data_IF_368436591587
#
_entry.id   IF_368436591587
#
_cell.length_a   1.000
_cell.length_b   1.000
_cell.length_c   1.000
_cell.angle_alpha   90.00
_cell.angle_beta   90.00
_cell.angle_gamma   90.00
#
_symmetry.space_group_name_H-M   'P 1'
#
loop_
_entity.id
_entity.type
_entity.pdbx_description
1 polymer ?
#
# COMPACT_ATOMS: atom_id res chain seq x y z
N UNK A 1 8.31 -10.55 27.92
CA UNK A 1 8.49 -10.54 26.95
C UNK A 1 8.79 -9.68 26.13
N UNK A 2 9.94 -9.72 24.67
CA UNK A 2 10.22 -8.85 24.65
C UNK A 2 9.67 -8.04 23.17
N UNK A 3 9.46 -6.87 23.06
CA UNK A 3 8.51 -5.93 22.23
C UNK A 3 8.83 -6.48 20.73
N UNK A 4 8.31 -7.17 20.05
CA UNK A 4 8.22 -7.02 18.76
C UNK A 4 7.88 -5.85 17.11
N UNK A 5 9.12 -5.31 17.48
CA UNK A 5 8.71 -3.79 16.50
C UNK A 5 9.04 -4.61 15.14
N UNK A 6 8.13 -3.89 14.17
CA UNK A 6 7.95 -4.03 12.69
C UNK A 6 7.78 -2.79 11.86
N UNK A 7 8.80 -2.03 11.00
CA UNK A 7 8.53 -1.09 10.30
C UNK A 7 8.10 -1.68 8.41
N UNK A 8 6.89 -0.77 8.58
CA UNK A 8 6.18 -1.26 7.31
C UNK A 8 6.82 -0.22 6.41
N UNK A 9 7.13 -0.69 5.25
CA UNK A 9 7.71 -0.19 3.53
C UNK A 9 5.94 -0.34 2.55
N UNK A 10 5.30 1.14 2.58
CA UNK A 10 4.18 1.36 1.27
C UNK A 10 5.21 1.68 0.04
N UNK A 11 4.60 0.96 -1.06
CA UNK A 11 5.24 1.51 -1.94
C UNK A 11 3.81 1.68 -2.65
N UNK A 12 4.10 1.81 -4.26
CA UNK A 12 2.78 2.20 -5.24
C UNK A 12 3.60 3.90 -5.80
N UNK A 13 2.85 3.65 -7.21
CA UNK A 13 2.87 5.29 -7.99
C UNK A 13 2.50 6.32 -7.38
N UNK A 14 3.05 7.67 -8.37
CA UNK A 14 2.42 8.76 -8.17
C UNK A 14 0.91 9.05 -7.64
N UNK A 15 0.50 10.22 -6.76
CA UNK A 15 -0.89 10.16 -6.77
C UNK A 15 -1.41 9.17 -6.11
N UNK A 16 -1.24 7.61 -6.39
CA UNK A 16 -1.96 6.64 -5.73
C UNK A 16 -2.22 6.32 -4.29
N UNK A 17 -2.49 7.44 -3.41
CA UNK A 17 -3.29 7.24 -2.01
C UNK A 17 -2.46 6.53 -1.08
N UNK A 18 -0.79 6.41 -0.97
CA UNK A 18 0.15 5.94 -0.12
C UNK A 18 0.26 7.29 1.08
N UNK A 19 0.19 8.49 1.43
CA UNK A 19 0.06 9.14 2.40
C UNK A 19 -1.38 9.48 2.94
N UNK A 20 -1.98 9.11 2.12
CA UNK A 20 -3.70 9.66 2.63
C UNK A 20 -3.99 8.33 3.52
N UNK A 21 -3.13 6.99 3.39
CA UNK A 21 -3.56 5.75 3.69
C UNK A 21 -2.54 5.71 5.52
N UNK A 22 -1.40 6.13 5.06
CA UNK A 22 -0.76 6.75 6.23
C UNK A 22 -1.31 7.46 7.43
N UNK A 23 -1.84 8.59 6.71
CA UNK A 23 -2.30 9.56 7.97
C UNK A 23 -3.95 9.20 8.31
N UNK A 24 -4.55 8.58 7.31
CA UNK A 24 -5.91 7.85 8.02
C UNK A 24 -5.77 6.86 9.04
N UNK A 25 -4.77 6.27 8.66
CA UNK A 25 -4.50 4.79 9.68
C UNK A 25 -3.52 5.15 10.78
N UNK A 26 -2.97 6.51 11.13
CA UNK A 26 -1.96 6.83 12.39
C UNK A 26 -2.91 8.04 13.13
N UNK A 27 -3.51 8.67 12.41
CA UNK A 27 -4.78 9.56 13.21
C UNK A 27 -6.02 9.37 12.74
N UNK A 28 -6.21 8.58 12.25
CA UNK A 28 -8.05 8.15 12.05
C UNK A 28 -8.61 9.36 11.12
N UNK A 29 -8.15 10.50 10.60
CA UNK A 29 -8.68 11.49 9.97
C UNK A 29 -7.73 11.41 8.42
N UNK A 30 -9.30 11.87 7.49
CA UNK A 30 -8.42 12.02 6.00
C UNK A 30 -8.54 13.34 6.00
N UNK A 31 -6.94 13.66 5.29
CA UNK A 31 -6.47 15.23 5.44
C UNK A 31 -7.28 16.24 4.30
N UNK A 32 -7.74 16.87 4.33
CA UNK A 32 -9.03 18.18 3.61
C UNK A 32 -7.87 18.99 3.09
N UNK A 33 -6.75 19.13 3.29
CA UNK A 33 -5.62 20.23 3.00
C UNK A 33 -4.39 19.25 2.44
N UNK A 34 -4.24 18.74 1.81
CA UNK A 34 -3.35 18.07 1.09
C UNK A 34 -1.84 18.68 1.00
N UNK A 35 -1.39 19.51 2.07
CA UNK A 35 -0.10 20.06 1.60
C UNK A 35 1.49 18.93 1.49
N UNK A 36 1.58 18.78 0.24
CA UNK A 36 2.68 17.83 -0.24
C UNK A 36 4.08 18.05 0.40
N UNK A 37 4.74 17.34 1.48
CA UNK A 37 6.14 17.09 1.83
C UNK A 37 6.93 17.41 0.79
N UNK A 38 7.59 18.55 -0.01
CA UNK A 38 9.06 18.61 -0.01
C UNK A 38 9.92 18.00 -0.93
N UNK A 39 9.47 17.32 -1.61
CA UNK A 39 9.71 16.11 -3.30
C UNK A 39 8.06 15.66 -3.01
N UNK A 40 7.68 16.46 -4.04
CA UNK A 40 6.71 16.52 -5.15
C UNK A 40 7.36 16.02 -6.41
N UNK A 41 7.83 14.84 -6.78
CA UNK A 41 7.51 14.34 -8.32
C UNK A 41 6.33 15.43 -9.01
N UNK A 42 6.86 16.27 -10.31
CA UNK A 42 5.64 16.54 -10.62
C UNK A 42 5.58 16.07 -12.06
N UNK A 43 4.04 15.22 -11.93
CA UNK A 43 3.64 14.02 -12.65
C UNK A 43 2.57 14.97 -13.59
N UNK A 44 2.90 15.23 -14.86
CA UNK A 44 2.04 15.77 -15.69
C UNK A 44 1.45 14.68 -16.45
N UNK A 45 -0.30 14.81 -16.14
CA UNK A 45 -1.03 13.74 -16.46
C UNK A 45 -1.05 13.96 -18.20
N UNK A 46 -0.43 13.41 -19.10
CA UNK A 46 -0.95 12.95 -20.49
C UNK A 46 -1.84 12.49 -20.97
N UNK A 47 -2.94 13.44 -20.78
CA UNK A 47 -4.01 12.14 -21.74
C UNK A 47 -3.93 11.93 -22.90
N UNK A 48 -3.53 10.73 -22.68
CA UNK A 48 -3.75 9.82 -23.82
C UNK A 48 -5.52 8.90 -24.38
N UNK A 49 -6.24 9.26 -24.92
CA UNK A 49 -7.32 8.60 -25.26
C UNK A 49 -8.60 8.70 -24.59
N UNK A 50 -8.80 9.43 -23.07
CA UNK A 50 -9.03 9.84 -22.53
C UNK A 50 -10.28 8.44 -21.91
N UNK A 51 -9.45 7.14 -21.44
CA UNK A 51 -10.35 6.57 -20.52
C UNK A 51 -9.44 6.27 -19.77
N UNK A 52 -9.84 6.35 -18.27
CA UNK A 52 -9.50 5.42 -16.98
C UNK A 52 -10.36 5.02 -16.75
N UNK A 53 -10.53 3.66 -17.01
CA UNK A 53 -12.06 2.62 -16.49
C UNK A 53 -11.39 2.20 -14.85
N UNK A 54 -11.60 2.44 -13.86
CA UNK A 54 -11.42 1.45 -12.92
C UNK A 54 -10.92 0.08 -12.92
N UNK A 55 -10.03 -0.11 -12.10
CA UNK A 55 -9.48 -1.94 -12.12
C UNK A 55 -10.63 -2.30 -11.55
N UNK A 56 -10.69 -4.06 -11.97
CA UNK A 56 -11.79 -4.92 -11.61
C UNK A 56 -11.13 -5.30 -10.14
N UNK A 57 -12.07 -6.12 -9.58
CA UNK A 57 -11.37 -6.56 -8.29
C UNK A 57 -10.66 -8.34 -8.52
N UNK A 58 -11.36 -8.29 -9.86
CA UNK A 58 -10.54 -9.77 -10.14
C UNK A 58 -9.64 -9.75 -10.89
N UNK A 59 -8.86 -8.56 -11.39
CA UNK A 59 -7.76 -7.97 -11.73
C UNK A 59 -6.46 -7.99 -10.89
N UNK A 60 -7.23 -7.36 -10.30
CA UNK A 60 -6.21 -7.10 -8.83
C UNK A 60 -5.72 -8.17 -8.15
N UNK A 61 -6.58 -9.25 -7.97
CA UNK A 61 -6.59 -10.03 -7.15
C UNK A 61 -5.47 -11.46 -8.04
N UNK A 62 -5.84 -11.63 -9.02
CA UNK A 62 -4.49 -12.54 -10.32
C UNK A 62 -3.62 -11.62 -10.21
N UNK A 63 -3.35 -10.33 -10.05
CA UNK A 63 -1.99 -9.77 -10.17
C UNK A 63 -1.05 -10.45 -8.83
N UNK A 64 -2.19 -10.52 -7.63
CA UNK A 64 -1.55 -10.34 -6.54
C UNK A 64 -1.21 -12.13 -6.27
N UNK A 65 -2.10 -13.00 -6.66
CA UNK A 65 -1.45 -14.36 -7.05
C UNK A 65 -0.12 -14.79 -7.97
N UNK A 66 -0.12 -13.81 -8.98
CA UNK A 66 0.68 -13.56 -10.09
C UNK A 66 2.31 -13.55 -9.09
N UNK A 67 2.11 -12.47 -8.26
CA UNK A 67 3.68 -12.13 -8.05
C UNK A 67 3.91 -12.79 -6.36
N UNK A 68 2.67 -13.49 -5.82
CA UNK A 68 2.70 -14.18 -5.12
C UNK A 68 2.54 -13.32 -3.79
N UNK A 69 2.09 -12.35 -3.63
CA UNK A 69 1.52 -11.56 -2.72
C UNK A 69 1.04 -12.37 -1.53
N UNK A 70 0.61 -11.69 -0.18
CA UNK A 70 0.05 -12.74 0.61
C UNK A 70 -0.81 -12.49 0.88
N UNK A 71 -1.60 -11.51 0.47
CA UNK A 71 -2.98 -11.33 0.07
C UNK A 71 -3.48 -9.98 -0.86
N UNK A 72 -5.00 -9.84 -1.30
CA UNK A 72 -5.10 -8.84 -1.73
C UNK A 72 -6.27 -7.90 -0.68
N UNK A 73 -6.68 -6.97 -1.53
CA UNK A 73 -7.53 -6.46 -0.56
C UNK A 73 -7.71 -4.87 -1.69
N UNK A 74 -8.93 -4.28 -1.55
CA UNK A 74 -9.55 -2.58 -1.81
C UNK A 74 -9.47 -1.89 -0.52
N UNK A 75 -9.04 -0.84 -0.92
CA UNK A 75 -9.25 0.02 0.39
C UNK A 75 -9.74 1.78 -0.60
N UNK A 76 -10.21 2.24 1.06
CA UNK A 76 -10.43 3.74 0.40
C UNK A 76 -9.70 4.34 1.69
N UNK A 77 -8.54 5.21 1.58
CA UNK A 77 -8.69 6.09 2.61
C UNK A 77 -9.49 7.13 2.88
N UNK A 78 -10.30 7.92 2.25
CA UNK A 78 -11.63 8.72 2.20
C UNK A 78 -12.78 8.23 2.82
N UNK A 79 -12.87 7.20 2.62
CA UNK A 79 -14.27 6.31 3.39
C UNK A 79 -13.77 5.70 4.25
N UNK A 80 -12.25 5.60 4.89
CA UNK A 80 -11.81 4.97 5.69
C UNK A 80 -12.28 3.01 5.44
N UNK A 81 -12.81 2.52 4.24
CA UNK A 81 -13.03 1.19 4.50
C UNK A 81 -11.74 0.30 3.74
N UNK A 82 -11.65 -0.69 4.68
CA UNK A 82 -10.68 -1.33 4.71
C UNK A 82 -8.95 -0.65 4.81
N UNK A 83 -8.99 0.18 5.41
CA UNK A 83 -7.55 0.44 5.91
C UNK A 83 -7.45 -0.29 7.14
N UNK A 84 -7.87 -0.15 7.88
CA UNK A 84 -7.43 -1.01 8.99
C UNK A 84 -6.88 -2.66 8.85
N UNK A 85 -7.99 -3.43 8.06
CA UNK A 85 -7.55 -4.56 7.33
C UNK A 85 -6.69 -4.87 6.66
N UNK A 86 -6.45 -4.10 5.96
CA UNK A 86 -4.94 -3.74 4.98
C UNK A 86 -3.43 -4.02 6.13
N UNK A 87 -3.70 -3.38 7.11
CA UNK A 87 -2.64 -3.06 7.93
C UNK A 87 -2.71 -4.47 8.95
N UNK A 88 -3.78 -5.24 9.26
CA UNK A 88 -3.77 -6.27 9.95
C UNK A 88 -2.96 -7.46 8.99
N UNK A 89 -3.57 -7.24 7.95
CA UNK A 89 -3.19 -8.42 6.62
C UNK A 89 -1.34 -8.60 7.03
N UNK A 90 -1.16 -6.99 6.15
CA UNK A 90 0.74 -6.81 6.81
C UNK A 90 0.85 -6.90 7.49
N UNK A 91 0.36 -6.77 8.82
CA UNK A 91 1.38 -7.78 9.97
C UNK A 91 1.12 -8.81 10.73
N UNK A 92 0.26 -9.58 10.51
CA UNK A 92 -0.17 -11.02 9.89
C UNK A 92 0.89 -11.58 8.75
N UNK A 93 0.97 -11.34 8.07
CA UNK A 93 2.33 -11.65 7.09
C UNK A 93 3.32 -11.73 7.75
N UNK A 94 3.98 -10.05 8.19
CA UNK A 94 5.07 -9.88 8.45
C UNK A 94 5.71 -10.42 10.38
N UNK A 95 4.94 -11.52 10.51
CA UNK A 95 4.92 -12.40 11.70
C UNK A 95 4.68 -13.98 11.16
N UNK A 96 3.84 -14.14 9.94
CA UNK A 96 4.47 -15.17 9.86
C UNK A 96 5.25 -15.74 9.46
N UNK A 97 6.17 -15.00 8.38
CA UNK A 97 7.62 -14.74 7.64
C UNK A 97 8.64 -15.31 8.66
N UNK A 98 8.22 -15.16 10.23
CA UNK A 98 9.09 -15.91 11.08
C UNK A 98 9.34 -17.52 10.87
N UNK A 99 9.01 -18.36 10.04
CA UNK A 99 8.84 -19.79 10.10
C UNK A 99 9.31 -20.35 8.83
N UNK A 100 9.66 -19.66 7.89
CA UNK A 100 10.31 -20.18 6.10
C UNK A 100 11.26 -19.15 5.77
N UNK A 101 12.55 -20.03 5.18
CA UNK A 101 13.37 -19.73 4.62
C UNK A 101 14.55 -18.58 4.61
N UNK A 102 15.93 -18.67 5.55
CA UNK A 102 16.85 -17.63 4.65
C UNK A 102 16.98 -17.83 3.54
N UNK A 103 16.54 -16.24 2.85
CA UNK A 103 16.89 -15.85 1.53
C UNK A 103 18.18 -15.15 1.32
N UNK A 104 19.04 -15.57 1.05
CA UNK A 104 20.12 -14.27 1.11
C UNK A 104 19.73 -12.70 0.63
N UNK A 105 19.88 -12.05 1.22
CA UNK A 105 19.45 -10.61 0.68
C UNK A 105 18.81 -9.99 -0.87
N UNK A 106 18.14 -9.23 -0.32
CA UNK A 106 17.51 -8.82 -1.81
C UNK A 106 18.45 -7.62 -1.72
N UNK A 107 19.68 -7.76 -3.13
CA UNK A 107 20.33 -6.80 -3.91
C UNK A 107 19.48 -5.27 -4.11
N UNK A 108 20.07 -4.83 -4.22
CA UNK A 108 19.07 -3.57 -4.73
C UNK A 108 20.59 -3.06 -5.14
N UNK A 109 20.23 -2.84 -6.78
CA UNK A 109 21.64 -2.41 -7.47
C UNK A 109 21.27 -1.12 -7.71
#
# INVERSE_FOLDING_TARGET
MAAIRKKPVIVGDGACGKTCFLIVFSKDQFPEVYVPTVFKNYVADIEVDGKEEPVKPEEGRDTANRIGAFGHMECSAKTKDGVREVLEMATRAALQARRGKKTSGCLVL
#
